data_IF_544956639797
#
_entry.id   IF_544956639797
#
_cell.length_a   1.000
_cell.length_b   1.000
_cell.length_c   1.000
_cell.angle_alpha   90.00
_cell.angle_beta   90.00
_cell.angle_gamma   90.00
#
_symmetry.space_group_name_H-M   'P 1'
#
loop_
_entity.id
_entity.type
_entity.pdbx_description
1 polymer ?
#
# COMPACT_ATOMS: atom_id res chain seq x y z
N UNK A 1 15.15 9.83 -11.00
CA UNK A 1 13.74 9.63 -10.47
C UNK A 1 14.24 9.84 -9.00
N UNK A 2 13.47 10.34 -8.09
CA UNK A 2 13.63 10.69 -6.91
C UNK A 2 13.47 9.09 -6.03
N UNK A 3 14.68 8.64 -5.06
CA UNK A 3 14.34 7.58 -4.13
C UNK A 3 13.60 7.73 -2.75
N UNK A 4 12.39 6.83 -3.13
CA UNK A 4 11.52 6.93 -2.17
C UNK A 4 11.47 6.00 -1.25
N UNK A 5 11.22 6.01 0.15
CA UNK A 5 11.85 5.65 1.52
C UNK A 5 10.63 4.58 1.69
N UNK A 6 10.65 3.16 1.25
CA UNK A 6 9.82 2.15 1.53
C UNK A 6 10.64 1.40 2.09
N UNK A 7 10.16 1.39 3.42
CA UNK A 7 10.61 -0.08 4.20
C UNK A 7 9.22 -1.18 4.66
N UNK A 8 9.32 -2.29 4.39
CA UNK A 8 8.39 -3.40 4.48
C UNK A 8 8.78 -4.31 6.40
N UNK A 9 8.01 -4.22 6.85
CA UNK A 9 7.87 -5.30 7.98
C UNK A 9 7.58 -6.51 7.66
N UNK A 10 8.82 -7.78 7.66
CA UNK A 10 8.41 -8.78 7.68
C UNK A 10 8.57 -9.62 8.79
N UNK A 11 7.68 -10.55 9.18
CA UNK A 11 7.20 -11.68 10.28
C UNK A 11 7.92 -13.15 9.64
N UNK A 12 8.45 -13.51 8.89
CA UNK A 12 8.91 -14.85 8.62
C UNK A 12 7.82 -15.57 8.32
N UNK A 13 6.36 -15.08 8.01
CA UNK A 13 5.52 -15.89 8.03
C UNK A 13 5.19 -16.45 6.25
N UNK A 14 6.19 -16.43 5.34
CA UNK A 14 5.57 -16.50 4.04
C UNK A 14 6.53 -17.40 3.10
N UNK A 15 6.65 -18.09 1.87
CA UNK A 15 7.24 -18.32 1.22
C UNK A 15 8.33 -16.72 0.33
N UNK A 16 9.63 -16.79 0.67
CA UNK A 16 10.79 -15.60 0.35
C UNK A 16 10.67 -16.01 -1.15
N UNK A 17 10.28 -16.90 -2.00
CA UNK A 17 10.19 -17.06 -3.45
C UNK A 17 9.04 -16.53 -4.22
N UNK A 18 7.78 -16.29 -3.12
CA UNK A 18 5.93 -16.18 -3.69
C UNK A 18 6.41 -14.73 -3.17
N UNK A 19 7.02 -14.53 -1.88
CA UNK A 19 6.42 -12.92 -1.65
C UNK A 19 7.19 -11.45 -2.42
N UNK A 20 6.31 -10.60 -2.54
CA UNK A 20 6.08 -9.51 -3.43
C UNK A 20 7.49 -8.51 -2.18
N UNK A 21 7.42 -8.74 -0.90
CA UNK A 21 8.36 -8.00 -0.45
C UNK A 21 10.41 -8.25 -0.64
N UNK A 22 9.92 -9.25 -0.74
CA UNK A 22 11.61 -9.85 -0.87
C UNK A 22 11.90 -9.26 -2.66
N UNK A 23 11.08 -9.45 -3.26
CA UNK A 23 10.94 -9.04 -4.69
C UNK A 23 11.82 -7.68 -4.95
N UNK A 24 10.74 -6.34 -4.15
CA UNK A 24 11.37 -5.21 -4.08
C UNK A 24 12.35 -5.03 -3.62
N UNK A 25 12.69 -5.86 -2.61
CA UNK A 25 14.45 -6.03 -1.71
C UNK A 25 15.01 -6.05 -3.31
N UNK A 26 15.23 -7.01 -3.72
CA UNK A 26 15.86 -7.35 -4.59
C UNK A 26 16.16 -6.76 -5.98
N UNK A 27 15.34 -5.96 -6.48
CA UNK A 27 14.79 -4.49 -7.11
C UNK A 27 15.89 -2.92 -6.39
N UNK A 28 15.97 -3.03 -4.88
CA UNK A 28 16.56 -1.60 -4.52
C UNK A 28 15.64 -0.82 -4.45
N UNK A 29 14.32 -1.55 -4.24
CA UNK A 29 13.07 -0.44 -4.38
C UNK A 29 12.33 -0.21 -3.05
N UNK A 30 12.80 -1.47 -2.15
CA UNK A 30 12.28 -1.23 -0.83
C UNK A 30 13.37 -1.83 0.22
N UNK A 31 13.14 -1.71 1.57
CA UNK A 31 14.35 -2.38 2.58
C UNK A 31 13.11 -2.92 3.47
N UNK A 32 13.81 -4.52 3.67
CA UNK A 32 12.84 -5.03 5.07
C UNK A 32 13.62 -5.06 6.21
N UNK A 33 12.50 -5.01 6.74
CA UNK A 33 12.95 -4.85 8.35
C UNK A 33 12.36 -6.02 9.25
N UNK A 34 13.04 -6.33 10.43
CA UNK A 34 12.22 -7.87 10.83
C UNK A 34 11.77 -7.13 12.29
N UNK A 35 12.36 -6.74 12.99
CA UNK A 35 12.49 -5.50 14.32
C UNK A 35 11.88 -4.16 13.99
N UNK A 36 10.54 -4.28 14.51
CA UNK A 36 9.51 -3.10 14.73
C UNK A 36 10.49 -1.57 15.22
N UNK A 37 11.80 -1.69 15.78
CA UNK A 37 12.69 -0.45 16.29
C UNK A 37 13.01 0.10 14.66
N UNK A 38 12.85 -0.58 13.99
CA UNK A 38 13.62 -0.65 12.49
C UNK A 38 12.81 0.63 11.48
N UNK A 39 11.24 0.20 12.09
CA UNK A 39 10.43 1.15 11.29
C UNK A 39 10.39 2.25 11.83
N UNK A 40 11.08 3.58 10.63
CA UNK A 40 10.85 4.78 10.45
C UNK A 40 9.71 5.39 10.92
N UNK A 41 10.15 6.02 11.92
CA UNK A 41 9.11 6.99 13.11
C UNK A 41 8.43 7.77 12.03
N UNK A 42 7.13 7.62 12.14
CA UNK A 42 6.22 8.98 11.55
C UNK A 42 6.15 8.61 10.03
N UNK A 43 6.57 7.44 9.58
CA UNK A 43 6.13 7.17 8.22
C UNK A 43 4.63 6.76 8.34
N UNK A 44 4.43 6.68 6.85
CA UNK A 44 2.69 6.01 6.52
C UNK A 44 2.79 4.33 6.91
N UNK A 45 1.98 4.14 8.15
CA UNK A 45 2.09 2.19 8.12
C UNK A 45 0.57 2.15 7.28
N UNK A 46 0.45 1.15 6.17
CA UNK A 46 -0.31 0.88 5.56
C UNK A 46 -1.03 -0.42 6.68
N UNK A 47 -2.47 -0.29 6.83
CA UNK A 47 -3.20 -0.28 8.39
C UNK A 47 -4.51 -0.56 7.28
N UNK A 48 -4.92 -2.14 7.22
CA UNK A 48 -6.19 -2.78 6.31
C UNK A 48 -7.36 -1.84 7.71
N UNK A 49 -7.34 -1.91 8.85
CA UNK A 49 -8.23 -1.44 9.91
C UNK A 49 -7.91 -0.27 10.68
N UNK A 50 -7.56 0.46 9.64
CA UNK A 50 -7.52 2.54 9.68
C UNK A 50 -8.43 2.86 9.63
N UNK A 51 -9.12 3.75 10.58
CA UNK A 51 -10.48 4.33 9.88
C UNK A 51 -9.91 5.56 8.92
N UNK A 52 -8.54 6.02 8.77
CA UNK A 52 -8.18 7.23 7.64
C UNK A 52 -7.42 6.02 6.70
N UNK A 53 -8.18 6.54 5.52
CA UNK A 53 -7.78 6.38 4.16
C UNK A 53 -6.70 6.66 3.30
N UNK A 54 -5.61 6.36 2.36
CA UNK A 54 -4.69 6.96 1.78
C UNK A 54 -4.84 8.03 0.70
N UNK A 55 -4.64 9.24 0.71
CA UNK A 55 -5.41 9.89 0.31
C UNK A 55 -3.98 11.08 -0.11
N UNK A 56 -4.48 11.82 -1.15
CA UNK A 56 -3.60 13.50 -1.85
C UNK A 56 -2.99 14.17 -0.55
N UNK A 57 -3.90 13.89 0.88
CA UNK A 57 -3.14 15.11 1.51
C UNK A 57 -2.12 13.88 2.10
N UNK A 58 -1.67 12.66 2.30
CA UNK A 58 -0.51 12.05 3.15
C UNK A 58 1.12 12.80 2.26
N UNK A 59 0.25 13.58 0.66
CA UNK A 59 1.65 13.42 -0.19
C UNK A 59 4.00 13.82 0.36
N UNK A 60 3.19 14.88 1.20
CA UNK A 60 3.73 15.61 1.76
C UNK A 60 4.80 14.61 2.74
N UNK A 61 4.32 13.40 3.63
CA UNK A 61 4.51 12.84 4.53
C UNK A 61 5.18 11.85 4.00
N UNK A 62 4.65 10.94 2.73
CA UNK A 62 5.27 9.68 2.23
C UNK A 62 6.82 10.77 1.22
N UNK A 63 6.47 11.71 1.03
CA UNK A 63 8.34 12.80 0.54
C UNK A 63 9.20 12.61 1.98
N UNK A 64 8.33 13.05 2.55
CA UNK A 64 9.43 12.93 4.02
C UNK A 64 9.94 12.28 4.90
N UNK A 65 8.92 11.01 5.11
CA UNK A 65 9.24 9.56 5.83
C UNK A 65 9.09 9.05 5.34
N UNK A 66 8.05 8.33 4.08
CA UNK A 66 8.19 7.27 3.34
C UNK A 66 6.94 6.37 3.69
N UNK A 67 6.70 5.44 3.33
CA UNK A 67 6.42 4.18 3.44
C UNK A 67 6.15 3.16 3.99
N UNK A 68 5.49 2.57 5.03
CA UNK A 68 5.51 1.12 5.64
C UNK A 68 4.61 0.26 4.85
N UNK A 69 5.18 -1.04 4.41
CA UNK A 69 4.57 -2.53 4.00
C UNK A 69 4.29 -3.15 5.18
N UNK A 70 2.75 -3.93 5.57
CA UNK A 70 3.31 -4.97 6.12
C UNK A 70 2.98 -6.57 5.70
N UNK A 71 3.86 -7.38 5.68
CA UNK A 71 4.30 -8.32 4.96
C UNK A 71 3.78 -9.37 6.31
N UNK A 72 3.07 -9.67 6.68
CA UNK A 72 2.69 -10.69 7.73
C UNK A 72 1.29 -10.73 8.10
N UNK A 73 0.60 -11.60 8.57
CA UNK A 73 -0.85 -11.27 9.21
C UNK A 73 -0.88 -10.19 10.37
N UNK A 74 -1.88 -9.95 10.20
CA UNK A 74 -2.30 -8.65 11.35
C UNK A 74 -2.39 -8.67 12.39
N UNK A 75 -2.69 -10.11 12.94
CA UNK A 75 -3.15 -10.73 14.01
C UNK A 75 -1.23 -10.47 14.92
N UNK A 76 -0.30 -10.73 14.21
CA UNK A 76 1.14 -10.33 14.84
C UNK A 76 1.42 -9.16 15.45
N UNK A 77 0.84 -8.04 14.55
CA UNK A 77 1.24 -6.63 14.84
C UNK A 77 -0.05 -6.09 15.45
N UNK A 78 -1.23 -6.79 15.29
CA UNK A 78 -2.20 -5.60 16.45
C UNK A 78 -2.48 -6.29 17.56
N UNK A 79 -1.53 -6.69 18.19
CA UNK A 79 -1.38 -6.75 19.80
C UNK A 79 -0.27 -5.73 20.06
N UNK A 80 0.51 -5.43 19.80
CA UNK A 80 1.73 -4.75 19.70
C UNK A 80 1.42 -3.20 20.15
N UNK A 81 1.61 -2.88 21.17
CA UNK A 81 1.48 -1.67 21.83
C UNK A 81 2.62 -0.90 21.48
N UNK A 82 3.86 -1.42 20.67
CA UNK A 82 5.12 -0.82 19.98
C UNK A 82 4.89 -0.19 19.16
N UNK A 83 3.89 -1.28 18.26
CA UNK A 83 3.38 -1.02 17.14
C UNK A 83 2.95 0.31 16.71
N UNK A 84 1.84 0.54 17.77
CA UNK A 84 1.27 1.67 16.86
C UNK A 84 1.73 2.89 18.11
N UNK A 85 2.89 2.77 18.59
CA UNK A 85 3.48 3.96 18.82
C UNK A 85 4.75 4.36 18.16
N UNK A 86 5.15 3.90 17.49
CA UNK A 86 6.24 4.27 16.01
C UNK A 86 5.56 5.42 15.13
N UNK A 87 4.08 5.43 15.23
CA UNK A 87 3.55 6.79 14.09
C UNK A 87 2.32 6.04 14.48
N UNK A 88 1.79 7.93 14.27
CA UNK A 88 0.14 7.81 14.20
C UNK A 88 -0.48 7.58 12.96
N UNK A 89 0.53 8.09 11.60
CA UNK A 89 -0.29 8.11 10.47
C UNK A 89 -0.11 6.21 9.89
N UNK A 90 -1.73 5.83 10.63
CA UNK A 90 -2.14 4.21 9.77
C UNK A 90 -3.07 4.60 8.58
N UNK A 91 -2.71 4.28 7.61
CA UNK A 91 -3.70 4.51 6.55
C UNK A 91 -4.14 2.97 6.22
N UNK A 92 -5.56 3.03 5.63
CA UNK A 92 -5.92 1.90 5.12
C UNK A 92 -6.43 2.12 3.48
N UNK A 93 -5.85 1.16 2.37
CA UNK A 93 -6.46 1.74 1.57
C UNK A 93 -7.99 1.56 0.82
N UNK A 94 -8.65 2.43 -0.06
CA UNK A 94 -9.59 2.19 -0.58
C UNK A 94 -9.85 0.52 -1.60
N UNK A 95 -11.23 0.99 -1.71
CA UNK A 95 -11.64 -0.68 -2.49
C UNK A 95 -10.66 -0.76 -4.10
N UNK A 96 -10.15 -1.66 -4.28
CA UNK A 96 -8.88 -1.67 -5.14
C UNK A 96 -9.38 -3.60 -5.16
N UNK A 97 -8.70 -3.68 -6.72
CA UNK A 97 -9.17 -5.43 -6.86
C UNK A 97 -7.36 -5.84 -7.31
N UNK A 98 -7.06 -7.08 -6.43
CA UNK A 98 -6.07 -7.36 -5.84
C UNK A 98 -5.70 -8.39 -8.14
N UNK A 99 -4.79 -8.15 -8.74
CA UNK A 99 -3.92 -8.47 -9.89
C UNK A 99 -3.15 -9.88 -9.85
N UNK A 100 -2.37 -9.60 -8.42
CA UNK A 100 -1.25 -10.62 -7.98
C UNK A 100 -2.03 -11.68 -7.98
N UNK A 101 -1.18 -12.85 -8.55
CA UNK A 101 -1.38 -14.28 -9.12
C UNK A 101 -2.39 -14.95 -8.30
N UNK A 102 -2.06 -14.83 -6.78
CA UNK A 102 -2.25 -15.47 -5.51
C UNK A 102 -3.55 -15.31 -5.40
N UNK A 103 -4.41 -13.75 -5.71
CA UNK A 103 -5.29 -13.14 -5.16
C UNK A 103 -5.95 -12.51 -6.38
N UNK A 104 -5.67 -12.58 -7.58
CA UNK A 104 -6.63 -11.94 -8.57
C UNK A 104 -8.32 -12.38 -8.92
N UNK A 105 -8.58 -10.85 -8.67
CA UNK A 105 -9.86 -10.86 -8.79
C UNK A 105 -10.32 -10.44 -7.72
N UNK A 106 -9.72 -11.33 -6.74
CA UNK A 106 -10.39 -10.74 -5.34
C UNK A 106 -9.98 -8.77 -4.57
N UNK A 107 -11.47 -8.76 -4.28
CA UNK A 107 -11.44 -6.46 -3.72
C UNK A 107 -10.75 -7.03 -2.33
N UNK A 108 -10.01 -5.76 -2.19
CA UNK A 108 -9.37 -5.15 -1.20
C UNK A 108 -8.04 -6.85 -0.34
N UNK A 109 -7.59 -7.25 -1.27
CA UNK A 109 -6.58 -8.60 -1.16
C UNK A 109 -5.66 -8.16 -1.83
N UNK A 110 -4.88 -7.04 -1.45
CA UNK A 110 -3.89 -6.48 -2.30
C UNK A 110 -2.73 -7.17 -1.55
N UNK A 111 -1.45 -7.72 -2.51
CA UNK A 111 -0.03 -7.78 -1.97
C UNK A 111 0.37 -6.77 -1.77
N UNK A 112 1.62 -6.72 -0.93
CA UNK A 112 2.35 -6.08 -0.35
C UNK A 112 3.06 -5.19 -1.47
N UNK A 113 3.43 -5.28 -2.53
CA UNK A 113 3.39 -4.27 -3.35
C UNK A 113 2.54 -3.76 -4.10
N UNK A 114 1.62 -4.55 -4.34
CA UNK A 114 0.15 -3.27 -5.17
C UNK A 114 -0.27 -2.39 -3.74
N UNK A 115 -0.08 -3.20 -2.39
CA UNK A 115 -0.80 -2.09 -1.68
C UNK A 115 0.42 -0.42 -1.54
N UNK A 116 1.48 -0.76 -1.47
CA UNK A 116 2.78 0.34 -1.57
C UNK A 116 2.16 1.23 -3.16
N UNK A 117 2.32 0.21 -4.27
CA UNK A 117 2.25 0.96 -5.59
C UNK A 117 0.56 1.88 -5.20
N UNK A 118 -0.02 1.05 -5.03
CA UNK A 118 -1.81 1.43 -4.46
C UNK A 118 -1.18 3.01 -3.95
N UNK A 119 -0.98 3.08 -2.87
CA UNK A 119 -0.28 4.25 -2.12
C UNK A 119 0.28 5.20 -2.68
N UNK A 120 1.21 5.13 -3.22
CA UNK A 120 1.89 5.79 -4.46
C UNK A 120 1.08 6.56 -5.27
N UNK A 121 0.42 5.25 -5.72
CA UNK A 121 -0.48 5.86 -6.92
C UNK A 121 -1.44 7.79 -6.71
N UNK A 122 -2.23 7.02 -5.44
CA UNK A 122 -3.30 7.92 -4.96
C UNK A 122 -3.03 9.20 -4.25
N UNK A 123 -1.53 8.98 -3.61
CA UNK A 123 -0.79 10.39 -3.26
C UNK A 123 0.10 11.12 -4.40
N UNK A 124 -0.49 10.95 -5.71
CA UNK A 124 -0.05 11.66 -6.92
C UNK A 124 1.84 10.93 -7.64
N UNK A 125 2.35 10.53 -7.07
CA UNK A 125 3.19 9.68 -7.29
C UNK A 125 3.15 8.48 -8.59
N UNK A 126 2.60 8.88 -9.74
CA UNK A 126 2.51 7.93 -10.41
C UNK A 126 3.81 7.04 -11.42
N UNK A 127 4.80 7.56 -11.17
CA UNK A 127 5.28 7.32 -12.55
C UNK A 127 6.14 6.21 -11.06
N UNK A 128 6.23 6.67 -9.91
CA UNK A 128 6.88 5.57 -8.84
C UNK A 128 6.13 4.06 -8.93
N UNK A 129 4.72 4.45 -8.69
CA UNK A 129 3.59 3.75 -8.27
C UNK A 129 4.02 2.85 -9.66
N UNK A 130 3.92 3.08 -11.03
CA UNK A 130 4.30 2.63 -12.36
C UNK A 130 5.48 1.10 -12.24
N UNK A 131 6.68 2.27 -11.57
CA UNK A 131 7.87 1.97 -11.59
C UNK A 131 7.89 0.49 -10.35
N UNK A 132 7.48 0.57 -9.42
CA UNK A 132 7.30 -0.55 -8.58
C UNK A 132 7.02 -1.74 -9.10
N UNK A 133 5.65 -1.42 -9.80
CA UNK A 133 5.17 -2.41 -10.40
C UNK A 133 5.19 -2.96 -11.79
N UNK A 134 6.17 -2.40 -12.44
CA UNK A 134 7.31 -2.98 -13.59
C UNK A 134 7.98 -3.82 -13.03
N UNK A 135 8.07 -4.37 -11.78
CA UNK A 135 9.30 -5.16 -11.35
C UNK A 135 8.52 -6.96 -11.35
N UNK A 136 7.06 -6.48 -11.95
CA UNK A 136 6.08 -7.75 -11.67
C UNK A 136 5.88 -8.13 -12.89
N UNK A 137 5.69 -9.14 -13.77
CA UNK A 137 4.91 -9.80 -15.03
C UNK A 137 3.63 -9.40 -15.23
N UNK A 138 2.59 -9.39 -14.00
CA UNK A 138 1.63 -8.83 -14.04
C UNK A 138 1.01 -8.11 -13.78
N UNK A 139 2.38 -7.23 -13.21
CA UNK A 139 2.01 -5.68 -12.60
C UNK A 139 1.10 -4.15 -13.46
N UNK A 140 1.50 -4.63 -14.60
CA UNK A 140 1.03 -3.58 -15.62
C UNK A 140 -0.52 -3.74 -15.48
N UNK A 141 -0.84 -5.03 -15.39
CA UNK A 141 -2.45 -5.44 -14.98
C UNK A 141 -2.80 -5.00 -13.59
N UNK A 142 -2.71 -4.81 -13.12
CA UNK A 142 -2.68 -4.12 -11.61
C UNK A 142 -3.26 -2.67 -11.81
N UNK A 143 -2.21 -1.90 -12.39
CA UNK A 143 -2.66 -0.46 -12.78
C UNK A 143 -3.88 -0.49 -13.60
N UNK A 144 -4.01 -1.07 -14.72
CA UNK A 144 -5.19 -1.47 -15.90
C UNK A 144 -6.16 -1.70 -15.42
N UNK A 145 -6.40 -2.52 -14.84
CA UNK A 145 -7.66 -3.02 -13.95
C UNK A 145 -8.22 -2.37 -12.87
N UNK A 146 -7.53 -1.71 -11.87
CA UNK A 146 -7.83 -0.32 -11.17
C UNK A 146 -7.52 1.34 -11.91
N UNK A 147 -7.48 1.24 -13.16
CA UNK A 147 -6.93 2.34 -13.70
C UNK A 147 -7.99 3.74 -13.34
N UNK A 148 -9.48 3.20 -13.64
CA UNK A 148 -9.98 4.38 -13.31
C UNK A 148 -10.34 4.74 -11.66
N UNK A 149 -10.34 4.00 -10.73
CA UNK A 149 -10.16 4.38 -9.38
C UNK A 149 -9.35 4.44 -9.07
N UNK A 150 -7.78 4.42 -9.51
CA UNK A 150 -6.67 4.83 -9.08
C UNK A 150 -6.74 6.57 -9.85
N UNK A 151 -6.78 6.65 -10.78
CA UNK A 151 -7.21 8.31 -11.29
C UNK A 151 -8.13 9.28 -10.43
N UNK A 152 -9.46 8.59 -10.25
CA UNK A 152 -10.61 9.08 -9.00
C UNK A 152 -9.57 9.65 -7.64
N UNK A 153 -9.27 8.43 -7.08
CA UNK A 153 -8.51 8.56 -5.85
C UNK A 153 -7.76 9.55 -5.58
N UNK A 154 -6.54 9.68 -6.86
CA UNK A 154 -5.47 10.52 -6.74
C UNK A 154 -5.82 11.76 -7.15
N UNK A 155 -6.84 12.25 -7.47
CA UNK A 155 -7.88 13.36 -7.64
C UNK A 155 -8.58 14.20 -6.21
N UNK A 156 -8.68 12.82 -5.34
CA UNK A 156 -9.27 13.37 -4.37
C UNK A 156 -8.40 14.98 -2.98
N UNK A 157 -9.21 15.14 -2.56
CA UNK A 157 -8.43 15.93 -1.59
C UNK A 157 -7.67 15.61 -0.31
N UNK A 158 -8.93 14.22 0.24
CA UNK A 158 -8.54 14.24 1.40
C UNK A 158 -9.26 12.56 1.73
N UNK A 159 -9.09 11.82 2.34
CA UNK A 159 -9.64 10.51 2.68
C UNK A 159 -10.89 10.33 2.98
N UNK A 160 -11.99 11.19 3.03
CA UNK A 160 -13.01 11.58 3.32
C UNK A 160 -13.71 11.46 1.71
N UNK A 161 -13.04 12.33 0.46
CA UNK A 161 -13.88 11.59 -0.63
C UNK A 161 -12.99 10.70 -1.18
N UNK A 162 -11.82 10.67 -0.80
CA UNK A 162 -11.41 8.65 -1.30
C UNK A 162 -12.56 7.71 -0.98
N UNK A 163 -13.32 7.74 0.07
CA UNK A 163 -14.14 6.74 0.86
C UNK A 163 -15.70 7.37 -0.39
N UNK A 164 -15.42 8.56 -0.28
CA UNK A 164 -16.84 8.96 -1.10
C UNK A 164 -17.00 8.09 -2.36
N UNK A 165 -15.65 8.41 -3.13
CA UNK A 165 -15.29 7.65 -4.70
C UNK A 165 -15.40 6.17 -4.17
N UNK A 166 -15.26 5.72 -3.65
CA UNK A 166 -15.01 4.60 -3.18
C UNK A 166 -16.81 3.59 -2.70
N UNK A 167 -17.16 4.65 -2.23
CA UNK A 167 -18.83 4.04 -2.11
C UNK A 167 -19.84 4.18 -3.07
N UNK A 168 -19.52 5.38 -3.84
CA UNK A 168 -20.22 5.62 -5.26
C UNK A 168 -19.95 4.57 -6.38
N UNK A 169 -18.33 3.99 -6.31
CA UNK A 169 -18.24 2.89 -7.47
C UNK A 169 -18.71 1.62 -6.81
N UNK A 170 -18.95 1.67 -5.72
CA UNK A 170 -19.41 0.25 -5.08
C UNK A 170 -20.93 0.04 -5.24
N UNK A 171 -21.80 1.08 -4.97
CA UNK A 171 -23.35 1.11 -5.39
C UNK A 171 -23.55 1.27 -6.64
N UNK A 172 -22.61 0.53 -7.54
CA UNK A 172 -23.06 0.52 -9.38
C UNK A 172 -23.14 -0.94 -9.56
N UNK A 173 -22.93 -1.71 -8.28
CA UNK A 173 -22.80 -2.63 -8.42
C UNK A 173 -23.39 -3.98 -7.48
N UNK A 174 -24.19 -3.38 -6.68
CA UNK A 174 -24.80 -3.57 -5.83
C UNK A 174 -26.46 -4.21 -5.75
N UNK A 175 -26.37 -4.85 -7.21
CA UNK A 175 -27.81 -5.40 -7.52
C UNK A 175 -27.41 -6.85 -7.71
#
# INVERSE_FOLDING_TARGET
MKKFKITIFHADECDKKKCTAFKLEKQNKARIVYNLNQIPRGAIILNPFSDKSASPEDKDLVLKKGVVGLDCSWNKVSSSAKFFSLTKYHRSLPFLIAASPVNYGKPCKLSTAEAIAATFYIVGFKDTAKDIMNGFKWGHTFIELNLELLEAYSGASNSSEVVAIQNEFLKQYED
#
